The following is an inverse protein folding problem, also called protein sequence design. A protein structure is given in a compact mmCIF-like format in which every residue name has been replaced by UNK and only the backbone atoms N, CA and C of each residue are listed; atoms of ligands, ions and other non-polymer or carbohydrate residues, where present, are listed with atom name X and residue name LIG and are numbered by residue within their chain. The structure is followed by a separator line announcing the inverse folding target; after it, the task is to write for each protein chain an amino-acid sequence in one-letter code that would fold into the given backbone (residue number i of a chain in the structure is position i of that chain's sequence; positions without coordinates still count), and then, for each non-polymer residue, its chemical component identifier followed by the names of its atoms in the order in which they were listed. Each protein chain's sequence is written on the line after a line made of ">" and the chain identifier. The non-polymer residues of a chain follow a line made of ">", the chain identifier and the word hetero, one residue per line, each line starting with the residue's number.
data_IF_609344542155
#
_entry.id   IF_609344542155
#
_cell.length_a   1.000
_cell.length_b   1.000
_cell.length_c   1.000
_cell.angle_alpha   90.00
_cell.angle_beta   90.00
_cell.angle_gamma   90.00
#
_symmetry.space_group_name_H-M   'P 1'
#
loop_
_entity.id
_entity.type
_entity.pdbx_description
1 polymer ?
#
# COMPACT_ATOMS: atom_id res chain seq x y z
N UNK A 1 15.77 -8.23 -28.08
CA UNK A 1 16.22 -8.97 -26.64
C UNK A 1 16.32 -7.88 -25.73
N UNK A 2 15.91 -8.34 -24.02
CA UNK A 2 16.50 -7.72 -22.91
C UNK A 2 18.01 -7.77 -23.01
N UNK A 3 18.39 -6.49 -22.23
CA UNK A 3 19.91 -6.42 -21.78
C UNK A 3 19.99 -6.72 -19.96
N UNK A 4 20.56 -7.56 -19.88
CA UNK A 4 20.89 -8.07 -18.51
C UNK A 4 22.00 -7.32 -18.08
N UNK A 5 21.72 -6.28 -16.69
CA UNK A 5 22.90 -5.71 -16.53
C UNK A 5 23.03 -6.08 -14.51
N UNK A 6 24.39 -6.54 -15.09
CA UNK A 6 24.65 -6.51 -13.25
C UNK A 6 25.03 -4.75 -12.33
N UNK A 7 24.51 -4.47 -11.27
CA UNK A 7 24.64 -3.84 -10.63
C UNK A 7 25.92 -3.52 -9.75
N UNK A 8 26.84 -2.83 -10.22
CA UNK A 8 28.56 -3.47 -9.58
C UNK A 8 28.55 -1.94 -8.56
N UNK A 9 27.75 -1.19 -7.93
CA UNK A 9 28.06 -0.72 -6.93
C UNK A 9 29.40 -0.84 -6.37
N UNK A 10 30.64 -0.40 -6.01
CA UNK A 10 31.67 -0.83 -5.37
C UNK A 10 32.12 -0.66 -4.83
N UNK A 11 32.34 -1.19 -3.01
CA UNK A 11 32.59 -1.35 -1.37
C UNK A 11 33.34 -2.59 -1.53
N UNK A 12 34.45 -2.22 -0.32
CA UNK A 12 34.73 -3.76 0.21
C UNK A 12 33.87 -4.29 1.18
N UNK A 13 32.72 -5.41 0.22
CA UNK A 13 32.07 -6.87 0.46
C UNK A 13 33.16 -7.67 1.57
N UNK A 14 33.78 -7.75 1.79
CA UNK A 14 34.63 -8.90 2.39
C UNK A 14 34.93 -8.06 3.80
N UNK A 15 35.38 -7.13 4.22
CA UNK A 15 35.26 -5.83 4.93
C UNK A 15 34.09 -5.79 6.09
N UNK A 16 32.94 -5.00 5.12
CA UNK A 16 31.46 -4.98 5.48
C UNK A 16 30.76 -6.60 6.34
N UNK A 17 31.00 -7.79 5.27
CA UNK A 17 30.71 -8.80 5.75
C UNK A 17 31.58 -9.21 6.89
N UNK A 18 32.52 -9.17 7.44
CA UNK A 18 33.32 -9.76 8.50
C UNK A 18 32.93 -8.66 9.02
N UNK A 19 32.83 -7.02 9.40
CA UNK A 19 32.37 -6.28 10.58
C UNK A 19 30.98 -6.32 11.24
N UNK A 20 30.03 -7.18 10.27
CA UNK A 20 28.49 -7.69 10.67
C UNK A 20 28.63 -9.02 10.53
N UNK A 21 29.30 -9.50 10.16
CA UNK A 21 29.13 -11.12 10.41
C UNK A 21 28.13 -11.52 9.38
N UNK A 22 28.42 -10.93 8.29
CA UNK A 22 27.60 -11.48 7.28
C UNK A 22 28.20 -11.92 5.67
N UNK A 23 27.05 -12.68 4.78
CA UNK A 23 28.04 -12.99 3.70
C UNK A 23 28.39 -12.04 3.12
N UNK A 24 29.37 -11.90 2.19
CA UNK A 24 29.51 -10.89 1.08
C UNK A 24 28.33 -11.04 0.25
N UNK A 25 28.20 -11.53 -0.32
CA UNK A 25 26.39 -11.65 -0.90
C UNK A 25 25.78 -10.02 -0.26
N UNK A 26 25.00 -10.91 0.94
CA UNK A 26 24.51 -9.46 1.76
C UNK A 26 24.96 -8.44 1.85
N UNK A 27 26.44 -8.18 2.16
CA UNK A 27 26.81 -6.61 1.68
C UNK A 27 27.05 -6.16 0.21
N UNK A 28 26.60 -7.25 -0.49
CA UNK A 28 26.34 -6.39 -1.59
C UNK A 28 24.75 -6.11 -1.69
N UNK A 29 24.31 -7.09 -1.49
CA UNK A 29 23.07 -6.67 -1.79
C UNK A 29 22.36 -4.84 -0.87
N UNK A 30 22.77 -5.17 0.00
CA UNK A 30 23.19 -3.92 0.84
C UNK A 30 23.62 -2.55 0.39
N UNK A 31 24.70 -2.79 -0.11
CA UNK A 31 24.91 -1.44 -0.69
C UNK A 31 24.38 -1.36 -2.31
N UNK A 32 23.77 -1.83 -2.59
CA UNK A 32 22.77 -2.00 -4.01
C UNK A 32 21.68 -1.37 -3.87
N UNK A 33 21.14 -1.58 -2.56
CA UNK A 33 19.83 -0.73 -1.59
C UNK A 33 20.13 0.63 -1.12
N UNK A 34 21.13 0.97 -1.46
CA UNK A 34 21.99 2.77 -0.56
C UNK A 34 22.55 2.51 0.72
N UNK A 35 22.38 1.17 1.32
CA UNK A 35 22.29 1.05 2.67
C UNK A 35 24.03 1.36 2.79
N UNK A 36 24.73 2.08 3.76
CA UNK A 36 26.21 2.83 3.45
C UNK A 36 27.02 2.82 4.59
N UNK A 37 26.30 3.35 5.42
CA UNK A 37 26.54 4.21 7.02
C UNK A 37 26.32 2.94 7.95
N UNK A 38 27.08 2.84 9.25
CA UNK A 38 27.68 1.67 9.91
C UNK A 38 25.34 2.26 10.67
N UNK A 39 25.39 2.95 11.03
CA UNK A 39 23.56 2.86 11.70
C UNK A 39 22.46 2.52 10.45
N UNK A 40 23.04 2.56 9.29
CA UNK A 40 22.15 1.90 8.01
C UNK A 40 22.13 0.92 8.46
N UNK A 41 23.16 -0.39 8.12
CA UNK A 41 23.38 -1.33 8.25
C UNK A 41 22.94 -2.15 9.67
N UNK A 42 23.41 -1.11 10.91
CA UNK A 42 22.77 -2.02 11.94
C UNK A 42 20.90 -1.65 11.60
N UNK A 43 20.95 -0.75 11.35
CA UNK A 43 18.89 -0.27 11.31
C UNK A 43 18.47 -2.01 10.45
N UNK A 44 19.03 -1.88 9.05
CA UNK A 44 19.00 -2.82 8.06
C UNK A 44 19.22 -4.42 8.41
N UNK A 45 19.83 -4.20 9.30
CA UNK A 45 20.25 -6.20 10.09
C UNK A 45 19.36 -6.32 11.47
N UNK A 46 19.46 -5.40 11.94
CA UNK A 46 18.71 -5.40 13.35
C UNK A 46 17.74 -4.53 13.66
N UNK A 47 16.95 -3.94 12.64
CA UNK A 47 15.91 -2.93 13.35
C UNK A 47 14.84 -3.67 14.13
N UNK A 48 14.09 -2.98 14.66
CA UNK A 48 13.37 -3.37 15.37
C UNK A 48 11.51 -2.60 15.16
N UNK A 49 10.65 -3.03 15.46
CA UNK A 49 9.69 -2.06 15.14
C UNK A 49 9.39 -0.83 15.93
N UNK A 50 10.35 -0.63 17.05
CA UNK A 50 10.44 0.80 17.74
C UNK A 50 11.14 1.63 16.55
N UNK A 51 11.67 1.14 15.31
CA UNK A 51 12.71 1.82 15.15
C UNK A 51 11.60 2.00 13.09
N UNK A 52 10.68 1.80 13.38
CA UNK A 52 9.61 2.15 12.20
C UNK A 52 9.09 3.44 12.30
N UNK A 53 9.24 4.34 11.27
CA UNK A 53 8.55 5.30 11.07
C UNK A 53 7.23 5.70 11.89
N UNK A 54 6.50 6.95 11.98
CA UNK A 54 4.93 7.07 12.84
C UNK A 54 4.60 7.10 11.88
N UNK A 55 3.16 6.16 11.38
CA UNK A 55 2.21 6.13 9.91
C UNK A 55 1.84 7.35 9.68
N UNK A 56 1.47 8.26 10.78
CA UNK A 56 0.98 9.65 10.09
C UNK A 56 2.11 10.64 9.53
N UNK A 57 3.19 10.26 9.60
CA UNK A 57 4.30 11.03 8.48
C UNK A 57 3.63 10.57 6.94
N UNK A 58 3.03 9.20 6.63
CA UNK A 58 2.31 9.24 5.46
C UNK A 58 1.62 10.47 4.83
N UNK A 59 1.59 10.48 3.50
CA UNK A 59 0.52 11.43 2.80
C UNK A 59 -0.73 10.95 2.95
N UNK A 60 -1.95 11.97 3.22
CA UNK A 60 -2.97 12.00 3.72
C UNK A 60 -3.80 10.24 4.59
N UNK A 61 -2.74 10.32 5.67
CA UNK A 61 -2.60 9.19 6.51
C UNK A 61 -4.19 10.47 7.77
N UNK A 62 -3.59 11.45 7.99
CA UNK A 62 -4.78 12.41 8.74
C UNK A 62 -6.01 12.70 8.04
N UNK A 63 -6.16 12.18 6.90
CA UNK A 63 -7.66 12.78 5.90
C UNK A 63 -7.94 11.73 6.47
N UNK A 64 -7.36 10.53 5.99
CA UNK A 64 -8.38 9.12 6.17
C UNK A 64 -9.19 8.87 7.41
N UNK A 65 -7.85 8.78 8.40
CA UNK A 65 -8.25 8.78 9.64
C UNK A 65 -9.39 9.22 9.97
N UNK A 66 -9.31 10.98 9.63
CA UNK A 66 -10.52 12.04 10.07
C UNK A 66 -12.29 11.91 9.22
N UNK A 67 -11.89 11.20 8.03
CA UNK A 67 -13.03 10.30 7.34
C UNK A 67 -13.53 9.10 7.87
N UNK A 68 -12.64 8.36 8.57
CA UNK A 68 -13.01 7.01 8.94
C UNK A 68 -13.58 7.09 10.14
N UNK A 69 -13.37 8.31 10.96
CA UNK A 69 -13.79 8.48 12.54
C UNK A 69 -14.88 9.02 11.98
N UNK A 70 -15.07 10.02 11.24
CA UNK A 70 -16.54 10.52 10.51
C UNK A 70 -17.84 9.74 10.33
N UNK A 71 -17.54 8.64 9.57
CA UNK A 71 -18.28 7.65 8.83
C UNK A 71 -18.51 6.90 10.32
N UNK A 72 -17.66 6.45 11.03
CA UNK A 72 -18.20 5.51 12.33
C UNK A 72 -19.05 6.32 12.99
N UNK A 73 -18.71 7.74 13.42
CA UNK A 73 -19.83 8.22 14.13
C UNK A 73 -21.20 8.36 13.41
N UNK A 74 -21.21 8.30 12.06
CA UNK A 74 -22.49 8.57 11.36
C UNK A 74 -23.13 6.69 11.36
N UNK A 75 -22.85 6.09 12.07
CA UNK A 75 -22.90 4.76 11.82
C UNK A 75 -23.00 4.14 9.86
N UNK A 76 -22.08 5.09 9.32
CA UNK A 76 -22.43 4.45 8.00
C UNK A 76 -21.41 2.77 8.02
N UNK A 77 -22.18 2.43 6.61
CA UNK A 77 -20.83 0.78 6.71
C UNK A 77 -19.59 1.01 5.22
N UNK A 78 -18.63 0.49 5.56
CA UNK A 78 -17.72 0.62 5.67
C UNK A 78 -17.28 -0.49 5.12
N UNK A 79 -16.75 -1.06 3.22
CA UNK A 79 -16.38 -2.24 3.24
C UNK A 79 -14.78 -2.35 2.92
N UNK A 80 -14.01 -3.01 3.50
CA UNK A 80 -12.57 -3.17 3.06
C UNK A 80 -12.34 -3.95 2.08
N UNK A 81 -11.87 -3.57 0.92
CA UNK A 81 -11.49 -4.44 -0.52
C UNK A 81 -9.91 -4.77 -0.33
N UNK A 82 -9.75 -6.32 0.13
CA UNK A 82 -8.20 -6.53 0.04
C UNK A 82 -7.94 -6.96 -1.21
N UNK A 83 -6.60 -7.78 -1.57
CA UNK A 83 -6.40 -8.63 -2.54
C UNK A 83 -6.32 -10.43 -1.61
N UNK A 84 -6.33 -11.19 -3.16
CA UNK A 84 -5.99 -12.45 -2.75
C UNK A 84 -4.63 -13.34 -2.22
N UNK A 85 -4.22 -12.64 -2.11
CA UNK A 85 -3.00 -12.94 -2.15
C UNK A 85 -2.87 -12.96 -0.17
N UNK A 86 -1.36 -13.07 0.03
CA UNK A 86 -1.14 -13.22 1.95
C UNK A 86 -1.06 -11.92 2.24
N UNK A 87 -0.53 -10.74 0.99
CA UNK A 87 -0.37 -9.32 1.76
C UNK A 87 -1.92 -8.45 1.99
N UNK A 88 -2.72 -9.22 0.81
CA UNK A 88 -3.97 -8.16 1.28
C UNK A 88 -4.86 -9.37 1.64
N UNK A 89 -4.82 -10.33 2.16
CA UNK A 89 -5.44 -11.37 3.08
C UNK A 89 -5.41 -10.55 4.32
N UNK A 90 -4.11 -10.50 5.05
CA UNK A 90 -3.42 -10.39 6.41
C UNK A 90 -3.75 -8.76 6.39
N UNK A 91 -3.77 -7.89 5.07
CA UNK A 91 -4.12 -6.34 5.26
C UNK A 91 -5.56 -6.07 5.79
N UNK A 92 -6.32 -6.91 4.92
CA UNK A 92 -7.98 -6.90 5.21
C UNK A 92 -8.13 -7.10 6.91
N UNK A 93 -7.84 -8.35 7.53
CA UNK A 93 -7.80 -8.84 8.31
C UNK A 93 -7.30 -7.84 9.90
N UNK A 94 -6.06 -7.15 9.37
CA UNK A 94 -6.02 -6.12 10.15
C UNK A 94 -6.83 -4.90 10.58
N UNK A 95 -6.99 -4.56 8.87
CA UNK A 95 -8.22 -3.11 8.90
C UNK A 95 -9.56 -3.34 9.57
N UNK A 96 -9.92 -4.84 9.61
CA UNK A 96 -11.27 -5.30 9.78
C UNK A 96 -11.35 -4.73 11.24
N UNK A 97 -10.28 -6.13 11.88
CA UNK A 97 -10.46 -5.82 13.42
C UNK A 97 -10.13 -4.34 13.87
N UNK A 98 -8.80 -3.81 13.53
CA UNK A 98 -8.96 -2.63 13.93
C UNK A 98 -10.16 -1.42 14.09
N UNK A 99 -10.95 -1.66 12.74
CA UNK A 99 -12.05 -0.86 12.35
C UNK A 99 -13.34 -1.37 13.50
N UNK A 100 -13.67 -2.90 13.50
CA UNK A 100 -14.66 -3.57 14.44
C UNK A 100 -13.88 -2.99 15.96
N UNK A 101 -12.94 -2.89 16.50
CA UNK A 101 -12.57 -2.34 17.68
C UNK A 101 -12.91 -0.78 18.10
N UNK A 102 -12.67 0.11 16.57
CA UNK A 102 -13.05 1.77 16.59
C UNK A 102 -14.45 1.64 17.01
N UNK A 103 -15.71 0.52 16.37
CA UNK A 103 -16.79 0.55 16.78
C UNK A 103 -17.47 0.50 15.33
N UNK A 104 -16.85 0.54 14.30
CA UNK A 104 -17.20 0.87 12.65
C UNK A 104 -18.72 -0.72 12.48
N UNK A 105 -19.32 -0.36 11.43
CA UNK A 105 -19.90 -1.10 11.00
C UNK A 105 -19.28 -1.31 9.78
N UNK A 106 -18.49 -2.51 9.76
CA UNK A 106 -17.51 -3.16 8.86
C UNK A 106 -17.62 -4.46 8.06
N UNK A 107 -17.43 -4.67 6.83
CA UNK A 107 -17.46 -5.91 6.41
C UNK A 107 -16.45 -6.20 5.05
N UNK A 108 -15.93 -7.06 5.01
CA UNK A 108 -14.88 -7.29 3.79
C UNK A 108 -15.61 -7.61 2.59
N UNK A 109 -14.34 -7.72 1.43
CA UNK A 109 -14.58 -8.48 0.36
C UNK A 109 -13.21 -8.95 -0.67
N UNK A 110 -12.94 -9.69 -0.96
CA UNK A 110 -11.63 -10.46 -1.59
C UNK A 110 -12.14 -10.56 -2.70
N UNK A 111 -10.93 -9.90 -4.27
CA UNK A 111 -11.68 -10.96 -5.44
C UNK A 111 -11.29 -12.32 -5.88
N UNK A 112 -12.58 -13.10 -6.24
CA UNK A 112 -12.06 -14.09 -6.24
C UNK A 112 -10.68 -14.26 -7.74
N UNK A 113 -10.09 -14.85 -7.51
CA UNK A 113 -8.27 -14.74 -8.20
C UNK A 113 -9.02 -15.01 -9.83
N UNK A 114 -9.51 -16.17 -10.35
CA UNK A 114 -10.19 -16.64 -11.27
C UNK A 114 -10.47 -16.10 -12.10
N UNK A 115 -12.43 -15.34 -11.57
CA UNK A 115 -13.34 -14.83 -12.02
C UNK A 115 -13.19 -13.29 -12.15
N UNK A 116 -12.86 -12.43 -10.76
CA UNK A 116 -12.78 -11.27 -10.87
C UNK A 116 -11.96 -10.68 -10.82
N UNK A 117 -10.06 -11.19 -10.97
CA UNK A 117 -9.02 -10.73 -11.44
C UNK A 117 -8.18 -10.10 -9.66
N UNK A 118 -7.45 -9.15 -10.39
CA UNK A 118 -6.55 -8.35 -9.28
C UNK A 118 -7.28 -6.87 -8.76
N UNK A 119 -7.50 -7.10 -7.48
CA UNK A 119 -7.52 -5.47 -7.14
C UNK A 119 -9.06 -5.44 -7.19
N UNK A 120 -9.39 -4.02 -6.73
CA UNK A 120 -10.68 -3.39 -6.78
C UNK A 120 -11.50 -3.69 -8.55
N UNK A 121 -12.43 -3.39 -8.64
CA UNK A 121 -13.11 -4.03 -10.49
C UNK A 121 -14.31 -3.05 -9.90
N UNK A 122 -15.23 -3.11 -11.05
CA UNK A 122 -16.57 -2.37 -11.35
C UNK A 122 -17.63 -3.58 -10.58
N UNK A 123 -16.95 -4.58 -10.66
CA UNK A 123 -18.29 -5.41 -10.32
C UNK A 123 -18.62 -5.80 -8.71
N UNK A 124 -16.89 -5.31 -7.85
CA UNK A 124 -17.07 -5.11 -6.72
C UNK A 124 -17.57 -3.79 -6.09
N UNK A 125 -17.33 -2.75 -6.94
CA UNK A 125 -18.02 -1.42 -6.40
C UNK A 125 -19.43 -1.45 -6.54
N UNK A 126 -19.93 -2.41 -7.54
CA UNK A 126 -21.29 -2.38 -7.76
C UNK A 126 -21.94 -3.13 -6.75
N UNK A 127 -21.15 -4.43 -6.34
CA UNK A 127 -21.68 -4.94 -5.26
C UNK A 127 -21.93 -3.94 -4.00
N UNK A 128 -20.78 -3.45 -3.49
CA UNK A 128 -20.23 -2.84 -2.40
C UNK A 128 -21.84 -1.52 -2.32
N UNK A 129 -22.06 -0.91 -3.28
CA UNK A 129 -23.06 -0.14 -3.73
C UNK A 129 -24.28 -0.76 -3.90
N UNK A 130 -25.09 -1.59 -4.07
CA UNK A 130 -26.29 -2.32 -4.31
C UNK A 130 -26.13 -2.99 -2.39
N UNK A 131 -24.95 -3.19 -2.02
CA UNK A 131 -25.20 -3.62 -0.47
C UNK A 131 -25.13 -2.19 0.58
N UNK A 132 -25.32 -1.38 0.02
CA UNK A 132 -25.89 -0.10 0.97
C UNK A 132 -24.36 0.15 1.77
N UNK A 133 -22.99 -0.02 1.18
CA UNK A 133 -21.88 0.57 1.63
C UNK A 133 -21.81 2.07 1.09
N UNK A 134 -21.40 3.08 2.20
CA UNK A 134 -20.98 4.22 1.74
C UNK A 134 -19.67 4.35 1.65
N UNK A 135 -18.55 4.04 2.31
CA UNK A 135 -17.43 3.86 2.37
C UNK A 135 -16.16 2.71 2.02
N UNK A 136 -15.69 2.82 0.46
CA UNK A 136 -14.62 1.74 0.42
C UNK A 136 -13.56 1.64 1.19
N UNK A 137 -12.44 1.26 1.67
CA UNK A 137 -11.56 1.13 1.68
C UNK A 137 -10.85 -0.08 1.03
N UNK A 138 -9.78 0.14 0.22
CA UNK A 138 -8.47 -0.56 -0.30
C UNK A 138 -7.63 -0.51 0.61
N UNK A 139 -7.50 -2.08 0.43
CA UNK A 139 -5.80 -2.64 1.07
C UNK A 139 -4.50 -3.25 0.30
N UNK A 140 -3.78 -2.90 0.08
CA UNK A 140 -2.78 -3.97 -0.70
C UNK A 140 -3.23 -3.98 -2.49
N UNK A 141 -3.96 -2.71 -2.76
CA UNK A 141 -4.33 -2.61 -4.24
C UNK A 141 -5.39 -1.33 -3.90
N UNK A 142 -5.38 -0.70 -5.13
CA UNK A 142 -6.20 0.56 -5.82
C UNK A 142 -5.78 1.72 -6.17
N UNK A 143 -4.00 1.99 -5.76
CA UNK A 143 -3.36 2.90 -6.31
C UNK A 143 -3.53 2.73 -8.22
N UNK A 144 -3.72 1.66 -8.96
CA UNK A 144 -3.37 1.41 -10.29
C UNK A 144 -5.04 1.24 -10.58
N UNK A 145 -6.21 1.44 -9.91
CA UNK A 145 -7.71 1.15 -9.77
C UNK A 145 -8.49 2.45 -10.17
N UNK A 146 -7.48 3.67 -11.28
CA UNK A 146 -8.06 5.01 -11.68
C UNK A 146 -9.27 4.86 -11.43
N UNK A 147 -9.90 3.68 -12.58
CA UNK A 147 -11.44 4.25 -13.37
C UNK A 147 -12.16 3.84 -12.57
N UNK A 148 -12.08 2.64 -11.62
CA UNK A 148 -13.14 1.99 -10.64
C UNK A 148 -13.20 3.07 -9.81
N UNK A 149 -12.24 4.06 -9.02
CA UNK A 149 -12.53 4.54 -7.72
C UNK A 149 -13.11 6.11 -8.28
N UNK A 150 -13.11 5.87 -9.53
CA UNK A 150 -14.04 7.05 -10.22
C UNK A 150 -15.46 6.96 -10.38
N UNK A 151 -15.55 5.88 -11.15
CA UNK A 151 -16.84 5.15 -10.95
C UNK A 151 -17.45 4.92 -9.63
N UNK A 152 -16.96 4.59 -8.50
CA UNK A 152 -17.09 4.79 -7.24
C UNK A 152 -17.75 5.87 -7.23
N UNK A 153 -16.58 6.83 -6.79
CA UNK A 153 -17.47 8.88 -6.64
C UNK A 153 -18.38 9.15 -7.25
N UNK A 154 -18.47 8.69 -8.71
CA UNK A 154 -19.55 8.86 -9.64
C UNK A 154 -20.92 8.24 -8.84
N UNK A 155 -21.18 7.23 -8.03
CA UNK A 155 -22.25 6.69 -7.59
C UNK A 155 -22.23 7.60 -5.66
N UNK A 156 -21.44 8.43 -5.55
CA UNK A 156 -21.35 9.12 -4.46
C UNK A 156 -21.06 8.33 -3.29
N UNK A 157 -20.04 7.61 -3.51
CA UNK A 157 -19.41 6.62 -2.53
C UNK A 157 -18.12 7.41 -1.88
N UNK A 158 -17.93 7.47 -0.44
CA UNK A 158 -16.63 7.50 -0.35
C UNK A 158 -15.23 6.64 -0.59
N UNK A 159 -14.33 6.96 -1.38
CA UNK A 159 -13.50 6.05 -1.55
C UNK A 159 -12.25 6.64 -0.71
N UNK A 160 -11.48 5.53 0.15
CA UNK A 160 -9.53 5.78 0.56
C UNK A 160 -9.17 4.46 0.12
N UNK A 161 -7.57 4.71 -0.33
CA UNK A 161 -6.85 3.85 -0.90
C UNK A 161 -5.88 3.62 0.33
N UNK A 162 -5.76 2.41 0.34
CA UNK A 162 -4.29 2.69 1.49
C UNK A 162 -3.58 0.45 0.58
N UNK A 163 -2.67 1.28 -0.26
CA UNK A 163 -1.82 0.82 -1.37
C UNK A 163 -0.17 0.61 -0.78
N UNK A 164 0.70 0.00 -1.54
CA UNK A 164 2.15 0.02 -1.41
C UNK A 164 2.86 -0.06 -2.85
N UNK A 165 2.03 -0.25 -3.49
CA UNK A 165 2.40 -0.67 -5.17
C UNK A 165 3.08 0.72 -5.88
N UNK A 166 4.04 0.48 -7.12
CA UNK A 166 4.35 1.60 -7.80
C UNK A 166 3.24 2.18 -8.12
N UNK A 167 3.38 3.69 -8.20
CA UNK A 167 2.28 4.53 -8.72
C UNK A 167 2.59 4.73 -10.57
N UNK A 168 1.61 4.32 -11.39
CA UNK A 168 1.82 4.41 -12.53
C UNK A 168 2.50 6.02 -12.94
N UNK A 169 3.30 6.36 -14.00
CA UNK A 169 3.23 7.61 -14.13
C UNK A 169 3.32 7.13 -16.12
N UNK A 170 2.98 8.65 -16.81
CA UNK A 170 3.28 9.33 -17.60
C UNK A 170 4.68 9.73 -18.01
N UNK A 171 5.35 9.41 -19.17
CA UNK A 171 6.67 10.75 -19.20
C UNK A 171 6.18 11.44 -20.43
N UNK A 172 5.93 12.84 -20.25
CA UNK A 172 5.59 13.88 -20.95
C UNK A 172 6.72 14.98 -20.67
N UNK A 173 7.82 15.44 -22.27
CA UNK A 173 8.71 15.93 -22.06
C UNK A 173 9.44 15.54 -21.35
N UNK A 174 10.00 14.28 -20.59
CA UNK A 174 11.36 13.90 -19.90
C UNK A 174 11.08 14.13 -18.12
N UNK A 175 9.79 14.26 -18.47
CA UNK A 175 9.52 14.71 -16.81
C UNK A 175 8.02 13.58 -16.42
N UNK A 176 8.18 12.97 -15.27
CA UNK A 176 7.06 11.72 -14.95
C UNK A 176 5.84 12.29 -14.21
N UNK A 177 4.84 12.39 -14.51
CA UNK A 177 3.26 12.08 -14.54
C UNK A 177 2.90 11.02 -13.71
N UNK A 178 2.78 11.54 -12.21
CA UNK A 178 2.62 10.22 -11.72
C UNK A 178 0.90 10.30 -11.55
N UNK A 179 0.20 9.34 -11.82
CA UNK A 179 -1.34 8.94 -11.92
C UNK A 179 -2.06 8.47 -10.87
N UNK A 180 -2.14 9.22 -9.88
CA UNK A 180 -2.78 8.81 -8.48
C UNK A 180 -4.46 8.58 -8.80
N UNK A 181 -5.50 7.64 -8.10
CA UNK A 181 -6.32 8.14 -8.38
C UNK A 181 -7.18 8.88 -7.67
N UNK A 182 -8.54 9.43 -8.42
CA UNK A 182 -8.83 10.58 -7.72
C UNK A 182 -10.08 10.40 -6.07
N UNK A 183 -9.53 9.64 -5.16
CA UNK A 183 -10.21 8.65 -3.95
C UNK A 183 -10.21 10.12 -3.16
N UNK A 184 -11.06 10.10 -1.89
CA UNK A 184 -11.39 10.96 -0.63
C UNK A 184 -9.60 11.47 -0.21
N UNK A 185 -8.79 10.03 0.07
CA UNK A 185 -7.48 9.52 0.28
C UNK A 185 -7.05 8.55 0.12
N UNK A 186 -5.42 9.26 -0.48
CA UNK A 186 -4.49 7.90 -0.96
C UNK A 186 -3.10 8.17 -0.03
N UNK A 187 -3.65 6.66 0.41
CA UNK A 187 -2.08 6.33 1.63
C UNK A 187 -1.37 5.60 1.12
N UNK A 188 -0.52 5.58 -0.23
CA UNK A 188 0.90 5.04 -0.65
C UNK A 188 1.99 5.73 0.08
N UNK A 189 3.35 4.80 0.39
CA UNK A 189 4.58 5.21 0.37
C UNK A 189 5.46 5.53 -0.56
N UNK A 190 5.19 5.97 -1.75
CA UNK A 190 5.62 5.77 -3.16
C UNK A 190 5.40 7.70 -3.55
#
# INVERSE_FOLDING_TARGET
>A
MAKWFINMKKADFNGIARKYGVSPVIARIMRNREVRTDEEINLYLNGTPGDLYDGRLMKDMECAVSILKEKIAEEKKIRIIGDYDIDGVNSTYILQKGLELAGADVDTDIPHRIKDGYGLNRALVDRAYRDGVDTILTCDNGIAAIDEIAYGKEKGMTVIVTDHHEVKFKEENGVRIYQVPAADAVIDPH
#
